data_IF_329557712703
#
_entry.id   IF_329557712703
#
_cell.length_a   1.000
_cell.length_b   1.000
_cell.length_c   1.000
_cell.angle_alpha   90.00
_cell.angle_beta   90.00
_cell.angle_gamma   90.00
#
_symmetry.space_group_name_H-M   'P 1'
#
loop_
_entity.id
_entity.type
_entity.pdbx_description
1 polymer ?
#
# COMPACT_ATOMS: atom_id res chain seq x y z
N UNK A 1 13.91 12.35 -20.24
CA UNK A 1 13.30 11.12 -20.32
C UNK A 1 11.60 11.54 -20.31
N UNK A 2 10.85 11.50 -20.91
CA UNK A 2 9.16 11.53 -21.00
C UNK A 2 8.84 10.39 -19.96
N UNK A 3 7.94 10.10 -18.69
CA UNK A 3 7.34 8.74 -18.67
C UNK A 3 5.90 9.04 -18.55
N UNK A 4 4.84 8.40 -18.89
CA UNK A 4 3.52 8.29 -18.79
C UNK A 4 3.19 7.09 -17.61
N UNK A 5 2.37 7.53 -17.00
CA UNK A 5 1.90 6.86 -15.89
C UNK A 5 0.69 6.93 -16.08
N UNK A 6 0.32 5.47 -16.75
CA UNK A 6 -0.71 5.04 -17.07
C UNK A 6 -1.78 3.97 -16.23
N UNK A 7 -2.91 4.58 -15.35
CA UNK A 7 -3.67 4.23 -14.19
C UNK A 7 -4.88 3.74 -14.51
N UNK A 8 -5.64 2.64 -13.40
CA UNK A 8 -6.91 3.09 -13.30
C UNK A 8 -7.99 4.34 -12.29
N UNK A 9 -6.98 4.31 -11.23
CA UNK A 9 -6.87 5.39 -10.65
C UNK A 9 -5.59 5.96 -9.69
N UNK A 10 -5.67 6.76 -9.32
CA UNK A 10 -4.61 7.64 -8.76
C UNK A 10 -4.53 7.44 -7.34
N UNK A 11 -3.55 6.30 -6.94
CA UNK A 11 -3.40 5.64 -5.51
C UNK A 11 -2.55 6.26 -5.23
N UNK A 12 -2.39 5.52 -3.63
CA UNK A 12 -0.68 6.47 -3.22
C UNK A 12 0.36 5.72 -3.85
N UNK A 13 0.24 4.24 -4.30
CA UNK A 13 1.76 4.03 -4.98
C UNK A 13 1.72 4.98 -6.42
N UNK A 14 0.80 5.75 -7.10
CA UNK A 14 1.05 6.59 -8.13
C UNK A 14 1.50 7.57 -7.87
N UNK A 15 1.20 8.39 -6.52
CA UNK A 15 1.49 9.57 -6.03
C UNK A 15 2.52 9.28 -5.40
N UNK A 16 3.49 8.25 -4.84
CA UNK A 16 4.87 7.98 -4.57
C UNK A 16 5.31 8.53 -5.76
N UNK A 17 5.11 7.12 -6.82
CA UNK A 17 5.89 6.98 -7.98
C UNK A 17 6.11 8.23 -8.97
N UNK A 18 5.01 8.78 -9.24
CA UNK A 18 4.81 10.49 -9.51
C UNK A 18 6.01 11.58 -8.96
N UNK A 19 5.87 11.55 -7.81
CA UNK A 19 6.60 12.55 -6.81
C UNK A 19 8.16 12.04 -7.17
N UNK A 20 8.96 10.74 -6.49
CA UNK A 20 10.18 10.37 -6.78
C UNK A 20 10.72 10.52 -8.30
N UNK A 21 9.39 10.29 -9.08
CA UNK A 21 10.16 10.41 -10.59
C UNK A 21 10.34 11.53 -11.56
N UNK A 22 9.35 12.81 -10.99
CA UNK A 22 9.85 14.17 -10.91
C UNK A 22 11.27 14.35 -10.46
N UNK A 23 11.59 14.13 -8.71
CA UNK A 23 12.17 14.48 -8.16
C UNK A 23 13.53 14.27 -8.67
N UNK A 24 13.69 12.98 -9.39
CA UNK A 24 14.39 12.68 -10.09
C UNK A 24 14.86 13.52 -11.71
N UNK A 25 14.13 13.98 -11.93
CA UNK A 25 13.83 15.39 -13.22
C UNK A 25 13.77 14.96 -14.19
N UNK A 26 12.78 13.79 -14.13
CA UNK A 26 11.75 13.26 -15.33
C UNK A 26 10.65 14.00 -15.72
N UNK A 27 10.63 13.74 -17.21
CA UNK A 27 9.16 14.85 -17.33
C UNK A 27 7.79 13.71 -17.20
N UNK A 28 7.36 13.65 -15.98
CA UNK A 28 6.26 12.58 -16.00
C UNK A 28 4.85 13.10 -16.00
N UNK A 29 3.74 12.37 -16.86
CA UNK A 29 2.66 12.52 -16.85
C UNK A 29 1.98 11.50 -16.55
N UNK A 30 0.83 11.72 -16.34
CA UNK A 30 -0.47 10.93 -15.34
C UNK A 30 -1.71 10.86 -16.63
N UNK A 31 -2.05 9.98 -16.94
CA UNK A 31 -3.28 9.50 -17.66
C UNK A 31 -3.97 8.15 -17.22
N UNK A 32 -5.59 8.21 -17.00
CA UNK A 32 -6.11 7.48 -16.70
C UNK A 32 -6.84 6.62 -17.80
N UNK A 33 -6.90 5.76 -17.51
CA UNK A 33 -7.26 4.36 -18.81
C UNK A 33 -8.86 3.93 -18.71
N UNK A 34 -9.31 4.98 -19.67
CA UNK A 34 -10.63 4.68 -19.55
C UNK A 34 -11.08 3.63 -20.85
N UNK A 35 -10.84 3.58 -22.15
CA UNK A 35 -11.06 3.60 -23.06
C UNK A 35 -9.78 3.77 -23.95
N UNK A 36 -9.48 2.73 -24.96
CA UNK A 36 -8.26 2.93 -26.02
C UNK A 36 -8.04 3.59 -26.40
N UNK A 37 -9.35 4.66 -27.45
CA UNK A 37 -8.90 5.51 -28.31
C UNK A 37 -8.71 6.91 -27.47
N UNK A 38 -8.90 7.19 -26.12
CA UNK A 38 -8.22 7.86 -25.20
C UNK A 38 -6.74 7.81 -25.07
N UNK A 39 -6.33 6.73 -24.87
CA UNK A 39 -4.95 5.99 -24.57
C UNK A 39 -4.01 6.09 -25.67
N UNK A 40 -4.86 6.10 -27.12
CA UNK A 40 -3.90 6.43 -28.13
C UNK A 40 -3.56 7.72 -28.25
N UNK A 41 -4.90 8.72 -28.16
CA UNK A 41 -4.48 10.00 -27.98
C UNK A 41 -3.54 10.43 -27.27
N UNK A 42 -3.54 10.64 -25.90
CA UNK A 42 -2.29 10.99 -25.51
C UNK A 42 -1.07 10.40 -25.42
N UNK A 43 -1.13 9.10 -25.97
CA UNK A 43 0.07 8.60 -25.99
C UNK A 43 0.70 9.21 -27.33
N UNK A 44 0.15 9.95 -28.45
CA UNK A 44 -0.01 10.83 -29.50
C UNK A 44 0.75 12.17 -28.98
N UNK A 45 0.08 12.57 -28.23
CA UNK A 45 0.39 13.74 -27.86
C UNK A 45 1.34 14.16 -26.55
N UNK A 46 1.41 12.92 -25.69
CA UNK A 46 1.99 12.98 -25.07
C UNK A 46 3.61 12.33 -25.39
N UNK A 47 3.67 11.91 -26.48
CA UNK A 47 4.83 11.13 -26.98
C UNK A 47 6.06 10.16 -26.16
N UNK A 48 5.88 9.47 -25.23
CA UNK A 48 6.40 9.36 -23.86
C UNK A 48 7.39 7.92 -24.34
N UNK A 49 8.21 8.12 -23.98
CA UNK A 49 9.57 7.15 -23.90
C UNK A 49 9.06 6.04 -23.00
N UNK A 50 8.93 6.31 -22.29
CA UNK A 50 8.12 4.56 -21.33
C UNK A 50 6.71 4.89 -21.11
N UNK A 51 6.27 3.95 -21.46
CA UNK A 51 4.66 4.05 -20.26
C UNK A 51 4.98 3.07 -18.79
N UNK A 52 4.86 3.51 -18.10
CA UNK A 52 4.87 2.75 -16.71
C UNK A 52 2.94 2.35 -16.37
N UNK A 53 2.64 1.30 -15.59
CA UNK A 53 1.25 0.92 -16.20
C UNK A 53 1.12 0.15 -14.35
N UNK A 54 1.41 0.70 -13.12
CA UNK A 54 1.83 0.17 -12.29
C UNK A 54 0.20 -0.56 -11.93
N UNK A 55 -1.32 0.26 -11.98
CA UNK A 55 -2.35 -0.27 -11.30
C UNK A 55 -3.13 -0.26 -12.59
N UNK A 56 -3.08 -1.51 -13.56
CA UNK A 56 -4.41 -1.30 -14.51
C UNK A 56 -5.14 -2.74 -14.77
N UNK A 57 -6.81 -2.30 -15.06
CA UNK A 57 -7.56 -3.41 -15.15
C UNK A 57 -7.93 -3.54 -16.52
N UNK A 58 -7.68 -3.19 -17.21
CA UNK A 58 -7.49 -3.82 -18.83
C UNK A 58 -6.24 -3.77 -19.22
N UNK A 59 -5.98 -4.20 -20.64
CA UNK A 59 -4.88 -4.41 -21.31
C UNK A 59 -4.46 -3.25 -22.11
N UNK A 60 -3.51 -2.57 -22.40
CA UNK A 60 -2.65 -1.54 -22.66
C UNK A 60 -3.06 -1.78 -24.26
N UNK A 61 -3.64 -1.10 -25.12
CA UNK A 61 -3.98 -1.29 -26.23
C UNK A 61 -3.00 -1.71 -27.34
N UNK A 62 -2.98 -2.87 -28.40
CA UNK A 62 -1.48 -3.49 -28.98
C UNK A 62 -0.98 -2.42 -29.66
N UNK A 63 -1.90 -1.14 -30.29
CA UNK A 63 -1.48 0.00 -31.06
C UNK A 63 -0.23 0.29 -30.23
N UNK A 64 -0.49 0.82 -28.45
CA UNK A 64 0.30 1.57 -27.51
C UNK A 64 1.62 0.62 -27.59
N UNK A 65 1.58 -0.79 -27.02
CA UNK A 65 2.33 -1.54 -26.54
C UNK A 65 3.46 -1.94 -27.34
N UNK A 66 2.72 -2.29 -28.65
CA UNK A 66 3.54 -2.55 -30.19
C UNK A 66 4.44 -1.36 -30.52
N UNK A 67 4.58 0.17 -30.36
CA UNK A 67 4.99 1.04 -30.52
C UNK A 67 5.62 1.75 -29.33
N UNK A 68 5.59 1.38 -28.10
CA UNK A 68 5.92 2.09 -27.04
C UNK A 68 6.13 1.14 -26.14
N UNK A 69 7.45 1.42 -24.97
CA UNK A 69 8.06 0.60 -24.17
C UNK A 69 6.89 0.97 -22.87
N UNK A 70 6.10 -0.61 -22.38
CA UNK A 70 5.29 -0.18 -21.72
C UNK A 70 5.19 -1.82 -20.64
N UNK A 71 5.77 -0.72 -19.05
CA UNK A 71 6.02 -1.99 -18.28
C UNK A 71 5.19 -1.83 -17.18
N UNK A 72 4.03 -2.94 -17.58
CA UNK A 72 3.12 -3.42 -16.08
C UNK A 72 3.58 -4.20 -14.89
N UNK A 73 3.48 -3.37 -13.84
CA UNK A 73 3.95 -3.66 -12.33
C UNK A 73 2.77 -4.47 -12.00
N UNK A 74 3.11 -6.33 -12.42
CA UNK A 74 2.10 -6.87 -11.85
C UNK A 74 1.97 -7.41 -10.33
N UNK A 75 1.15 -6.97 -9.64
CA UNK A 75 1.35 -7.65 -7.78
C UNK A 75 1.54 -8.79 -7.87
N UNK A 76 2.61 -9.48 -7.97
CA UNK A 76 2.86 -10.82 -7.37
C UNK A 76 2.41 -11.55 -6.43
N UNK A 77 1.08 -11.12 -5.96
CA UNK A 77 0.60 -11.50 -4.55
C UNK A 77 -0.09 -13.26 -4.84
N UNK A 78 -0.66 -13.24 -6.12
CA UNK A 78 -1.19 -14.76 -6.42
C UNK A 78 -0.24 -15.83 -5.64
N UNK A 79 0.72 -16.26 -6.06
CA UNK A 79 1.51 -17.24 -5.66
C UNK A 79 1.37 -17.15 -4.43
N UNK A 80 2.30 -15.85 -3.60
CA UNK A 80 2.22 -16.46 -2.29
C UNK A 80 0.71 -16.15 -1.75
N UNK A 81 -0.47 -15.46 -1.67
CA UNK A 81 -1.49 -15.76 -1.67
C UNK A 81 -1.93 -17.25 -1.66
N UNK A 82 -2.02 -18.32 -2.74
CA UNK A 82 -2.25 -19.03 -2.45
C UNK A 82 -1.24 -20.31 -1.42
N UNK A 83 -0.09 -19.95 -1.59
CA UNK A 83 0.53 -20.54 -0.46
C UNK A 83 0.19 -20.36 1.14
N UNK A 84 -0.31 -18.89 1.14
CA UNK A 84 -0.47 -18.54 2.70
C UNK A 84 -1.78 -18.61 3.12
N UNK A 85 -3.03 -19.02 1.85
CA UNK A 85 -4.53 -19.58 2.11
C UNK A 85 -4.12 -21.23 2.72
N UNK A 86 -3.04 -21.85 1.82
CA UNK A 86 -3.01 -23.30 2.01
C UNK A 86 -2.58 -23.76 3.72
N UNK A 87 -1.57 -22.08 4.10
CA UNK A 87 -1.28 -22.66 5.69
C UNK A 87 -2.23 -22.03 6.26
N UNK A 88 -3.32 -21.00 6.12
CA UNK A 88 -4.46 -20.79 6.85
C UNK A 88 -5.04 -20.04 5.95
N UNK A 89 -6.56 -20.54 5.81
CA UNK A 89 -7.24 -20.36 5.21
C UNK A 89 -7.99 -18.72 5.40
N UNK A 90 -8.86 -17.31 4.67
CA UNK A 90 -8.98 -16.46 5.08
C UNK A 90 -10.41 -16.63 5.70
N UNK A 91 -11.01 -17.68 5.87
CA UNK A 91 -12.14 -17.52 6.52
C UNK A 91 -11.83 -17.77 8.42
N UNK A 92 -10.45 -18.55 8.56
CA UNK A 92 -9.66 -18.51 10.23
C UNK A 92 -9.28 -17.60 10.48
N UNK A 93 -8.53 -16.57 9.21
CA UNK A 93 -8.30 -14.98 10.12
C UNK A 93 -9.32 -14.73 10.39
N UNK A 94 -10.64 -14.44 9.06
CA UNK A 94 -11.37 -13.74 9.42
C UNK A 94 -12.35 -14.18 11.32
N UNK A 95 -12.20 -15.16 11.24
CA UNK A 95 -12.53 -15.65 12.25
C UNK A 95 -11.93 -14.99 13.99
N UNK A 96 -10.91 -15.22 13.84
CA UNK A 96 -9.96 -14.82 14.95
C UNK A 96 -10.08 -13.30 14.96
N UNK A 97 -10.10 -12.73 13.88
CA UNK A 97 -9.96 -10.96 13.81
C UNK A 97 -11.83 -10.49 14.13
N UNK A 98 -12.39 -11.26 14.14
CA UNK A 98 -13.86 -10.94 14.58
C UNK A 98 -13.77 -11.48 16.08
N UNK A 99 -13.37 -12.26 16.44
CA UNK A 99 -13.76 -12.77 18.07
C UNK A 99 -12.26 -11.79 18.82
N UNK A 100 -11.48 -11.05 18.14
CA UNK A 100 -10.80 -10.04 18.77
C UNK A 100 -11.43 -8.99 18.63
N UNK A 101 -12.00 -8.32 17.60
CA UNK A 101 -12.95 -7.35 17.67
C UNK A 101 -14.35 -7.07 18.94
N UNK A 102 -14.80 -8.43 18.37
CA UNK A 102 -15.92 -8.59 19.76
C UNK A 102 -15.45 -8.60 20.73
N UNK A 103 -14.02 -9.17 21.41
CA UNK A 103 -13.61 -8.74 22.53
C UNK A 103 -12.97 -7.63 23.14
N UNK A 104 -12.77 -6.30 22.11
CA UNK A 104 -12.31 -5.04 21.92
C UNK A 104 -14.03 -4.44 22.35
N UNK A 105 -14.29 -4.59 21.39
CA UNK A 105 -16.22 -3.96 21.88
C UNK A 105 -16.87 -3.98 22.97
N UNK A 106 -16.95 -5.94 23.58
CA UNK A 106 -17.80 -6.05 24.22
C UNK A 106 -16.98 -6.87 25.71
N UNK A 107 -15.85 -6.59 25.89
CA UNK A 107 -15.31 -7.39 26.84
C UNK A 107 -15.13 -6.89 27.71
N UNK A 108 -14.97 -6.89 28.70
CA UNK A 108 -13.84 -6.28 30.16
C UNK A 108 -13.47 -5.18 30.15
N UNK A 109 -12.68 -5.18 29.36
CA UNK A 109 -11.43 -4.01 28.86
C UNK A 109 -12.16 -2.94 28.20
N UNK A 110 -12.11 -1.83 29.19
CA UNK A 110 -12.49 -0.81 28.32
C UNK A 110 -11.38 0.36 27.83
N UNK A 111 -10.12 -0.44 27.11
CA UNK A 111 -8.78 0.40 26.52
C UNK A 111 -9.81 0.80 25.29
N UNK A 112 -10.08 0.02 24.52
CA UNK A 112 -11.42 0.42 23.00
C UNK A 112 -12.16 1.70 23.19
N UNK A 113 -12.83 1.55 24.52
CA UNK A 113 -14.01 2.87 24.67
C UNK A 113 -13.41 4.17 25.07
N UNK A 114 -12.43 4.39 25.81
CA UNK A 114 -11.41 5.11 26.28
C UNK A 114 -10.21 5.94 25.18
N UNK A 115 -9.61 4.79 24.13
CA UNK A 115 -9.37 5.36 23.07
C UNK A 115 -10.67 5.60 21.83
N UNK A 116 -11.25 5.05 21.59
CA UNK A 116 -12.57 5.82 20.68
C UNK A 116 -12.81 7.20 21.19
N UNK A 117 -13.45 7.42 23.08
CA UNK A 117 -13.63 8.95 23.56
C UNK A 117 -12.73 9.61 23.10
N UNK A 118 -11.25 9.36 23.30
CA UNK A 118 -10.35 10.18 23.24
C UNK A 118 -10.37 10.43 21.57
N UNK A 119 -10.48 9.97 20.79
CA UNK A 119 -10.10 10.29 19.38
C UNK A 119 -11.20 10.96 18.98
N UNK A 120 -12.45 10.80 19.61
CA UNK A 120 -13.59 11.51 18.84
C UNK A 120 -13.84 12.93 19.51
N UNK A 121 -13.27 12.74 20.89
CA UNK A 121 -13.54 14.58 21.19
C UNK A 121 -12.04 15.24 21.32
N UNK A 122 -10.70 14.64 20.36
CA UNK A 122 -9.79 15.24 19.85
C UNK A 122 -8.69 15.27 21.08
N UNK A 123 -8.95 14.40 21.98
CA UNK A 123 -8.22 14.88 22.95
C UNK A 123 -6.79 14.51 23.27
N UNK A 124 -5.98 15.06 23.48
CA UNK A 124 -4.40 15.45 23.07
C UNK A 124 -3.88 14.31 23.91
N UNK A 125 -2.99 13.36 23.57
CA UNK A 125 -2.57 12.61 24.87
C UNK A 125 -1.37 13.15 25.20
N UNK A 126 -1.19 12.91 26.63
CA UNK A 126 -0.14 13.71 27.64
C UNK A 126 1.32 13.20 27.21
N UNK A 127 1.41 11.92 26.15
CA UNK A 127 2.52 11.69 25.66
C UNK A 127 2.36 11.00 24.39
N UNK A 128 3.79 11.22 23.78
CA UNK A 128 3.88 10.13 22.49
C UNK A 128 4.23 8.91 22.84
N UNK A 129 3.04 7.71 22.64
CA UNK A 129 3.20 6.33 23.14
C UNK A 129 5.04 5.93 22.37
N UNK A 130 5.30 5.11 23.19
CA UNK A 130 6.50 4.05 23.23
C UNK A 130 6.70 3.40 21.77
N UNK A 131 6.03 3.39 21.52
CA UNK A 131 5.82 2.53 19.73
C UNK A 131 6.43 3.74 18.55
N UNK A 132 5.87 5.11 19.29
CA UNK A 132 6.19 5.87 18.17
C UNK A 132 7.43 6.55 18.39
N UNK A 133 7.46 6.81 20.11
CA UNK A 133 9.01 7.69 21.00
C UNK A 133 10.17 6.74 21.03
N UNK A 134 10.37 5.97 19.73
CA UNK A 134 11.36 4.92 19.99
C UNK A 134 12.79 5.28 20.59
N UNK A 135 13.06 6.98 20.52
CA UNK A 135 14.51 7.37 21.50
C UNK A 135 14.00 7.84 23.24
N UNK A 136 12.39 7.37 23.49
CA UNK A 136 12.79 7.21 24.96
C UNK A 136 12.43 5.90 25.60
N UNK A 137 12.87 4.47 24.29
CA UNK A 137 12.56 3.01 25.00
C UNK A 137 13.98 2.67 25.55
N UNK A 138 14.72 4.07 25.63
CA UNK A 138 16.15 3.31 25.93
C UNK A 138 16.61 2.37 27.07
N UNK A 139 17.09 1.50 26.67
CA UNK A 139 18.38 0.72 27.01
C UNK A 139 17.98 0.01 28.30
N UNK A 140 16.54 -0.28 28.60
CA UNK A 140 16.89 -1.25 30.13
C UNK A 140 15.86 -2.75 30.02
N UNK A 141 16.84 -3.66 28.75
CA UNK A 141 16.69 -4.71 28.93
C UNK A 141 17.94 -5.94 28.36
N UNK A 142 19.19 -5.75 28.13
CA UNK A 142 20.39 -6.51 27.47
C UNK A 142 21.47 -6.43 29.22
N UNK A 143 20.48 -7.68 30.16
CA UNK A 143 21.19 -8.47 30.85
C UNK A 143 20.47 -9.27 31.84
N UNK A 144 20.61 -10.75 32.02
CA UNK A 144 20.12 -11.77 32.42
C UNK A 144 19.52 -13.00 31.34
N UNK A 145 20.28 -13.69 30.95
CA UNK A 145 20.26 -15.02 30.62
C UNK A 145 20.25 -16.24 31.39
N UNK A 146 19.45 -16.89 31.53
CA UNK A 146 19.04 -18.17 31.33
C UNK A 146 17.83 -19.19 30.92
N UNK A 147 18.84 -19.72 29.62
CA UNK A 147 17.71 -20.91 29.56
C UNK A 147 16.38 -21.00 28.73
N UNK A 148 16.19 -21.40 27.38
CA UNK A 148 15.64 -22.53 26.83
C UNK A 148 16.42 -23.04 25.48
N UNK A 149 16.90 -24.21 25.80
CA UNK A 149 17.05 -24.81 25.00
C UNK A 149 16.32 -26.05 24.89
N UNK A 150 15.77 -27.40 24.17
CA UNK A 150 16.67 -27.54 22.96
C UNK A 150 15.58 -27.50 22.00
#
# INVERSE_FOLDING_TARGET
>A
MRILLLCQSFNLLLHRLHVELREEGRVVSVELDIHDDLTREMVDLFAPDVIVAPFLKRAIPEAVWSNVLCLAVHPGIEARLAADEEKKPLSAYRTEELAHMRRNFYGFDPSYHVARFDFIHKIAKSRTPATLAVHRAGDGGRQGGAGCRP
#
